data_IF_508720844307
#
_entry.id   IF_508720844307
#
_cell.length_a   1.000
_cell.length_b   1.000
_cell.length_c   1.000
_cell.angle_alpha   90.00
_cell.angle_beta   90.00
_cell.angle_gamma   90.00
#
_symmetry.space_group_name_H-M   'P 1'
#
loop_
_entity.id
_entity.type
_entity.pdbx_description
1 polymer ?
#
# COMPACT_ATOMS: atom_id res chain seq x y z
N UNK A 1 42.57 9.47 -8.10
CA UNK A 1 42.62 7.73 -8.33
C UNK A 1 42.31 7.16 -6.48
N UNK A 2 40.96 7.04 -6.45
CA UNK A 2 40.78 5.97 -4.79
C UNK A 2 40.09 5.04 -5.11
N UNK A 3 40.93 4.27 -4.11
CA UNK A 3 40.95 3.01 -4.47
C UNK A 3 39.82 2.19 -4.15
N UNK A 4 39.37 1.77 -5.14
CA UNK A 4 37.62 1.08 -4.91
C UNK A 4 38.08 -0.29 -4.11
N UNK A 5 37.08 0.10 -2.74
CA UNK A 5 37.13 -1.04 -1.83
C UNK A 5 36.36 -2.26 -2.32
N UNK A 6 37.59 -3.07 -2.04
CA UNK A 6 36.77 -4.52 -2.40
C UNK A 6 35.37 -4.86 -2.33
N UNK A 7 34.22 -5.40 -3.24
CA UNK A 7 33.48 -6.33 -3.01
C UNK A 7 32.73 -6.48 -2.35
N UNK A 8 31.96 -5.90 -1.06
CA UNK A 8 31.51 -6.37 -0.26
C UNK A 8 29.75 -5.80 -1.40
N UNK A 9 28.79 -6.90 -1.02
CA UNK A 9 27.62 -6.66 -1.85
C UNK A 9 26.50 -6.23 -0.99
N UNK A 10 25.86 -4.65 -0.68
CA UNK A 10 24.79 -4.79 -0.03
C UNK A 10 22.93 -5.59 -0.60
N UNK A 11 22.35 -6.40 -0.24
CA UNK A 11 21.52 -6.73 -0.28
C UNK A 11 20.36 -6.17 0.74
N UNK A 12 19.44 -5.63 -0.07
CA UNK A 12 17.88 -4.99 0.89
C UNK A 12 16.98 -6.58 -0.17
N UNK A 13 16.39 -7.17 0.73
CA UNK A 13 15.01 -7.18 0.49
C UNK A 13 13.78 -6.29 0.19
N UNK A 14 13.60 -6.55 -0.71
CA UNK A 14 12.07 -5.85 -0.56
C UNK A 14 10.95 -6.59 -0.62
N UNK A 15 9.43 -6.22 0.35
CA UNK A 15 8.12 -6.73 0.07
C UNK A 15 7.58 -6.34 -0.26
N UNK A 16 6.26 -6.73 -0.67
CA UNK A 16 5.51 -6.18 -1.25
C UNK A 16 3.86 -7.52 -1.46
N UNK A 17 3.09 -6.76 -1.30
CA UNK A 17 1.76 -7.98 -1.44
C UNK A 17 1.46 -7.57 -2.86
N UNK A 18 1.90 -7.10 -3.53
CA UNK A 18 1.83 -6.63 -5.06
C UNK A 18 1.90 -8.01 -5.83
N UNK A 19 1.14 -8.61 -6.60
CA UNK A 19 1.87 -9.67 -7.45
C UNK A 19 2.74 -9.30 -8.19
N UNK A 20 3.65 -10.90 -9.02
CA UNK A 20 4.46 -10.51 -10.29
C UNK A 20 4.49 -9.43 -11.32
N UNK A 21 2.63 -9.96 -11.81
CA UNK A 21 2.06 -9.43 -12.61
C UNK A 21 2.06 -7.80 -12.77
N UNK A 22 1.84 -7.33 -11.44
CA UNK A 22 1.73 -5.93 -11.18
C UNK A 22 2.19 -4.96 -11.65
N UNK A 23 1.80 -4.04 -11.82
CA UNK A 23 2.30 -2.57 -12.95
C UNK A 23 3.63 -1.68 -11.83
N UNK A 24 3.05 -1.87 -10.25
CA UNK A 24 3.67 -1.60 -9.10
C UNK A 24 5.12 -2.45 -9.27
N UNK A 25 4.96 -3.71 -9.67
CA UNK A 25 5.97 -4.52 -9.61
C UNK A 25 6.91 -4.86 -10.64
N UNK A 26 6.28 -4.05 -11.63
CA UNK A 26 7.27 -3.62 -12.97
C UNK A 26 8.02 -2.58 -12.47
N UNK A 27 7.75 -1.50 -12.15
CA UNK A 27 8.41 0.36 -11.82
C UNK A 27 9.08 -0.65 -10.76
N UNK A 28 9.21 -1.18 -9.59
CA UNK A 28 9.75 -1.92 -8.26
C UNK A 28 11.03 -2.14 -8.90
N UNK A 29 10.64 -3.62 -9.72
CA UNK A 29 12.26 -4.10 -10.30
C UNK A 29 12.68 -3.36 -11.39
N UNK A 30 12.04 -2.02 -12.30
CA UNK A 30 12.97 -1.40 -12.66
C UNK A 30 13.82 -0.28 -12.39
N UNK A 31 13.25 0.07 -10.93
CA UNK A 31 13.81 0.51 -9.96
C UNK A 31 15.08 0.01 -9.07
N UNK A 32 14.79 -1.02 -9.11
CA UNK A 32 15.80 -1.89 -7.96
C UNK A 32 17.36 -2.39 -9.35
N UNK A 33 16.68 -2.47 -10.74
CA UNK A 33 17.81 -3.07 -11.91
C UNK A 33 18.70 -1.51 -12.15
N UNK A 34 18.12 -0.27 -11.95
CA UNK A 34 18.12 1.29 -11.94
C UNK A 34 19.63 0.90 -10.77
N UNK A 35 19.18 0.59 -9.00
CA UNK A 35 19.99 1.08 -8.35
C UNK A 35 21.25 -0.03 -8.30
N UNK A 36 21.23 -1.24 -8.78
CA UNK A 36 22.42 -2.09 -9.25
C UNK A 36 23.32 -1.84 -10.30
N UNK A 37 23.02 -1.03 -11.32
CA UNK A 37 23.55 0.00 -12.40
C UNK A 37 24.09 1.23 -11.91
N UNK A 38 23.70 1.77 -11.16
CA UNK A 38 23.68 3.06 -10.69
C UNK A 38 25.21 2.86 -9.42
N UNK A 39 25.33 1.30 -8.90
CA UNK A 39 26.01 1.26 -7.81
C UNK A 39 27.03 0.18 -8.27
N UNK A 40 27.47 0.22 -9.78
CA UNK A 40 28.08 -1.22 -10.18
C UNK A 40 28.20 -2.80 -9.58
N UNK A 41 26.81 -2.61 -9.15
CA UNK A 41 26.20 -4.11 -8.84
C UNK A 41 26.90 -4.15 -7.02
N UNK A 42 26.84 -3.08 -6.16
CA UNK A 42 27.37 -3.10 -5.03
C UNK A 42 25.68 -3.30 -4.15
N UNK A 43 24.70 -2.43 -4.75
CA UNK A 43 23.37 -2.75 -3.99
C UNK A 43 22.77 -3.80 -4.52
N UNK A 44 22.41 -4.51 -4.16
CA UNK A 44 20.89 -5.61 -4.72
C UNK A 44 20.13 -5.33 -4.04
N UNK A 45 18.71 -4.71 -4.68
CA UNK A 45 17.38 -5.14 -4.18
C UNK A 45 16.75 -6.39 -4.66
N UNK A 46 16.34 -7.70 -4.19
CA UNK A 46 15.40 -8.34 -4.24
C UNK A 46 14.00 -8.29 -4.03
N UNK A 47 13.11 -8.27 -4.95
CA UNK A 47 11.83 -7.95 -4.59
C UNK A 47 11.18 -9.36 -4.08
N UNK A 48 9.93 -9.63 -3.59
CA UNK A 48 9.49 -10.70 -2.80
C UNK A 48 7.86 -10.47 -3.09
N UNK A 49 7.60 -10.55 -4.24
CA UNK A 49 6.21 -10.35 -4.17
C UNK A 49 4.99 -11.35 -3.74
N UNK A 50 3.73 -10.73 -3.61
CA UNK A 50 2.74 -11.77 -3.30
C UNK A 50 2.63 -11.74 -1.66
N UNK A 51 2.89 -10.75 -1.03
CA UNK A 51 3.73 -11.81 0.60
C UNK A 51 4.43 -12.73 0.72
N UNK A 52 5.15 -13.12 -0.01
CA UNK A 52 6.32 -14.29 0.28
C UNK A 52 6.79 -14.16 1.59
N UNK A 53 7.28 -12.85 2.25
CA UNK A 53 7.99 -12.87 3.42
C UNK A 53 7.05 -12.66 4.36
N UNK A 54 5.69 -12.26 4.59
CA UNK A 54 4.58 -11.87 5.12
C UNK A 54 3.93 -10.41 4.72
N UNK A 55 2.94 -10.60 5.91
CA UNK A 55 2.22 -9.44 6.02
C UNK A 55 2.83 -8.64 5.79
N UNK A 56 1.96 -6.77 5.54
CA UNK A 56 3.10 -5.84 5.06
C UNK A 56 2.90 -5.21 6.67
N UNK A 57 2.30 -5.36 7.50
CA UNK A 57 2.37 -4.59 8.74
C UNK A 57 3.78 -5.56 9.61
N UNK A 58 3.59 -7.30 9.37
CA UNK A 58 4.71 -8.03 9.95
C UNK A 58 6.14 -7.74 9.39
N UNK A 59 6.16 -6.96 8.58
CA UNK A 59 7.65 -6.36 6.98
C UNK A 59 7.57 -5.02 7.95
N UNK A 60 6.86 -4.00 8.00
CA UNK A 60 7.01 -3.08 8.91
C UNK A 60 8.28 -3.41 10.07
N UNK A 61 7.56 -3.80 10.86
CA UNK A 61 7.88 -4.44 12.10
C UNK A 61 9.45 -5.25 12.13
N UNK A 62 9.47 -5.87 11.07
CA UNK A 62 11.10 -6.66 10.82
C UNK A 62 11.96 -5.26 10.32
N UNK A 63 11.42 -4.45 9.28
CA UNK A 63 12.43 -3.42 9.22
C UNK A 63 12.92 -2.39 10.61
N UNK A 64 11.61 -2.63 10.89
CA UNK A 64 11.94 -1.59 12.54
C UNK A 64 13.21 -2.29 12.88
N UNK A 65 13.27 -3.56 13.38
CA UNK A 65 14.18 -4.67 14.08
C UNK A 65 15.55 -4.84 13.12
N UNK A 66 15.78 -4.04 11.71
CA UNK A 66 16.90 -3.97 11.51
C UNK A 66 17.46 -4.93 10.51
N UNK A 67 16.14 -6.17 10.06
CA UNK A 67 16.12 -7.06 9.56
C UNK A 67 16.55 -6.83 7.99
N UNK A 68 17.47 -5.75 7.33
CA UNK A 68 17.49 -5.05 6.12
C UNK A 68 16.61 -5.70 5.32
N UNK A 69 15.27 -5.06 5.79
CA UNK A 69 13.81 -5.10 4.87
C UNK A 69 13.50 -4.25 4.46
N UNK A 70 13.37 -3.66 3.11
CA UNK A 70 12.44 -2.60 2.61
C UNK A 70 11.12 -3.10 2.24
N UNK A 71 9.96 -2.29 2.74
CA UNK A 71 8.62 -2.62 2.23
C UNK A 71 7.84 -1.85 1.56
N UNK A 72 7.10 -2.06 0.42
CA UNK A 72 6.03 -1.40 -0.28
C UNK A 72 4.78 -1.39 1.02
N UNK A 73 4.79 0.15 0.91
CA UNK A 73 3.27 0.11 2.14
C UNK A 73 3.08 1.43 2.02
N UNK A 74 1.94 2.01 2.46
CA UNK A 74 1.28 3.40 2.51
C UNK A 74 1.31 3.99 3.90
N UNK A 75 1.20 5.15 3.46
CA UNK A 75 0.90 6.56 4.41
C UNK A 75 -0.38 5.71 5.71
N UNK A 76 -1.11 5.55 5.54
CA UNK A 76 -2.53 4.96 6.06
C UNK A 76 -2.12 3.51 7.52
N UNK A 77 -1.02 2.86 7.56
CA UNK A 77 -0.19 1.96 7.62
C UNK A 77 0.71 2.33 8.83
N UNK A 78 1.47 3.78 7.79
CA UNK A 78 2.38 4.19 8.45
C UNK A 78 1.75 5.58 9.85
N UNK A 79 0.59 5.66 9.57
CA UNK A 79 0.04 6.09 10.63
C UNK A 79 0.20 5.49 12.19
N UNK A 80 0.33 4.18 12.39
CA UNK A 80 0.28 3.96 13.20
C UNK A 80 2.06 4.29 14.39
N UNK A 81 2.91 4.76 13.60
CA UNK A 81 4.07 4.94 13.82
C UNK A 81 3.96 6.97 14.07
N UNK A 82 3.45 7.46 13.33
CA UNK A 82 3.45 9.01 13.43
C UNK A 82 1.97 9.35 12.25
N UNK A 83 1.11 9.40 13.42
CA UNK A 83 -0.53 9.40 13.55
C UNK A 83 -0.86 10.50 11.89
N UNK A 84 0.04 11.80 11.87
CA UNK A 84 -0.96 13.05 11.17
C UNK A 84 -0.43 12.38 9.78
N UNK A 85 0.53 11.19 9.23
CA UNK A 85 0.75 11.18 8.02
C UNK A 85 -0.34 10.59 7.58
N UNK A 86 -0.78 9.68 8.25
CA UNK A 86 -2.74 8.97 8.03
C UNK A 86 -3.67 9.94 6.96
N UNK A 87 -3.75 11.41 7.11
CA UNK A 87 -4.60 11.78 6.52
C UNK A 87 -4.49 11.66 4.69
N UNK A 88 -3.45 11.21 4.04
CA UNK A 88 -2.83 10.83 3.37
C UNK A 88 -4.02 10.20 2.42
N UNK A 89 -4.29 9.06 3.35
CA UNK A 89 -5.08 7.19 3.05
C UNK A 89 -6.92 7.81 3.92
N UNK A 90 -6.63 8.79 4.34
CA UNK A 90 -8.30 9.08 4.67
C UNK A 90 -9.06 9.32 3.17
N UNK A 91 -10.47 9.31 2.97
CA UNK A 91 -11.25 9.57 2.29
C UNK A 91 -11.55 10.41 1.67
N UNK A 92 -11.46 10.62 0.35
CA UNK A 92 -11.35 12.07 -0.17
C UNK A 92 -10.80 13.59 0.15
N UNK A 93 -9.50 12.99 0.76
CA UNK A 93 -8.31 14.24 0.94
C UNK A 93 -8.08 14.31 -0.05
N UNK A 94 -7.45 13.42 -1.28
CA UNK A 94 -6.41 13.63 -1.88
C UNK A 94 -7.05 13.28 -3.38
N UNK A 95 -7.75 14.14 -4.38
CA UNK A 95 -8.35 13.97 -5.24
C UNK A 95 -7.78 13.25 -6.78
N UNK A 96 -6.38 13.79 -6.72
CA UNK A 96 -5.78 12.98 -7.53
C UNK A 96 -4.00 12.43 -7.49
N UNK A 97 -3.34 12.21 -8.33
CA UNK A 97 -1.72 11.92 -8.99
C UNK A 97 -1.26 13.12 -7.98
N UNK A 98 -2.03 14.48 -8.46
CA UNK A 98 -0.90 16.12 -8.67
C UNK A 98 -1.11 16.30 -7.41
N UNK A 99 -2.05 16.53 -6.75
CA UNK A 99 -2.62 16.90 -5.85
C UNK A 99 -1.64 15.93 -4.20
N UNK A 100 -1.52 15.01 -4.30
CA UNK A 100 -0.69 14.25 -3.73
C UNK A 100 0.39 14.06 -3.66
N UNK A 101 1.29 14.72 -4.65
CA UNK A 101 2.87 15.18 -5.03
C UNK A 101 2.78 16.44 -4.51
N UNK A 102 1.27 17.58 -4.82
CA UNK A 102 2.00 18.74 -4.32
C UNK A 102 1.48 18.76 -2.89
N UNK A 103 1.04 17.91 -1.98
CA UNK A 103 1.15 17.46 -0.82
C UNK A 103 2.63 16.90 0.04
N UNK A 104 3.14 16.16 -0.87
CA UNK A 104 4.23 15.31 -0.28
C UNK A 104 5.57 16.24 -0.84
N UNK A 105 5.47 17.30 -1.27
CA UNK A 105 6.33 18.52 -1.56
C UNK A 105 6.69 19.51 -0.56
N UNK A 106 5.32 19.38 0.41
CA UNK A 106 5.03 20.98 1.20
C UNK A 106 6.10 20.35 2.72
N UNK A 107 6.73 21.46 3.65
CA UNK A 107 7.48 21.48 4.47
C UNK A 107 6.73 20.60 5.81
N UNK A 108 4.77 20.86 5.64
CA UNK A 108 4.41 19.64 6.54
C UNK A 108 4.46 18.33 6.51
N UNK A 109 4.96 17.76 5.18
CA UNK A 109 4.60 16.32 4.61
C UNK A 109 6.47 15.90 5.28
N UNK A 110 6.95 16.25 4.97
CA UNK A 110 8.50 16.21 5.25
C UNK A 110 8.64 16.48 7.48
N UNK A 111 8.21 17.17 7.74
CA UNK A 111 8.22 17.14 8.90
C UNK A 111 7.64 15.51 9.02
N UNK A 112 6.20 14.65 9.06
CA UNK A 112 5.69 13.48 9.21
C UNK A 112 6.72 12.86 8.75
N UNK A 113 7.39 12.91 7.65
CA UNK A 113 8.88 12.00 7.15
C UNK A 113 9.98 11.89 7.92
N UNK A 114 10.44 13.33 8.60
CA UNK A 114 11.46 13.41 9.08
C UNK A 114 11.09 12.31 10.83
N UNK A 115 9.69 12.82 11.68
CA UNK A 115 9.19 11.86 11.97
C UNK A 115 9.49 10.25 12.53
N UNK A 116 8.93 10.37 10.81
CA UNK A 116 9.35 8.55 10.51
C UNK A 116 10.83 7.81 11.03
N UNK A 117 11.25 8.81 10.69
CA UNK A 117 12.92 8.25 10.58
C UNK A 117 13.24 8.58 12.36
N UNK A 118 12.62 9.26 12.82
CA UNK A 118 12.67 9.49 14.74
C UNK A 118 12.02 8.27 14.83
N UNK A 119 11.22 7.25 14.15
CA UNK A 119 11.04 6.27 14.98
C UNK A 119 11.81 5.15 14.25
N UNK A 120 12.60 5.27 13.48
CA UNK A 120 13.34 4.02 12.91
C UNK A 120 12.82 3.94 11.61
N UNK A 121 11.84 4.27 10.49
CA UNK A 121 11.69 4.22 9.57
C UNK A 121 11.89 5.36 8.60
N UNK A 122 12.57 4.74 7.61
CA UNK A 122 13.16 5.30 6.50
C UNK A 122 12.48 5.22 5.08
N UNK A 123 11.95 6.61 5.13
CA UNK A 123 11.33 6.80 3.71
C UNK A 123 11.97 7.19 2.49
N UNK A 124 11.86 6.02 1.62
CA UNK A 124 12.97 6.15 0.30
C UNK A 124 12.19 6.87 -1.06
N UNK A 125 10.88 6.49 -1.01
CA UNK A 125 9.99 7.19 -1.81
C UNK A 125 8.72 7.22 -1.73
N UNK A 126 7.88 8.07 -2.17
CA UNK A 126 6.57 7.89 -1.70
C UNK A 126 5.52 8.25 -2.97
N UNK A 127 5.99 8.00 -4.19
CA UNK A 127 5.86 8.03 -5.35
C UNK A 127 4.76 7.42 -6.60
N UNK A 128 4.90 6.04 -5.95
CA UNK A 128 4.34 4.74 -6.04
C UNK A 128 2.80 5.19 -6.03
N UNK A 129 1.81 5.10 -7.04
CA UNK A 129 1.12 5.86 -7.31
C UNK A 129 0.13 4.23 -7.99
N UNK A 130 -1.09 3.94 -6.96
CA UNK A 130 -1.44 2.36 -7.23
C UNK A 130 -2.86 2.97 -8.14
N UNK A 131 -3.32 4.37 -8.14
CA UNK A 131 -4.72 4.99 -8.06
C UNK A 131 -5.83 4.83 -7.25
N UNK A 132 -6.84 5.15 -7.42
CA UNK A 132 -7.98 5.36 -6.43
C UNK A 132 -8.62 4.40 -6.23
N UNK A 133 -9.08 3.49 -4.95
CA UNK A 133 -9.52 3.00 -4.56
C UNK A 133 -11.35 3.01 -4.84
N UNK A 134 -11.98 2.28 -4.54
CA UNK A 134 -13.07 2.17 -5.24
C UNK A 134 -13.93 0.38 -4.55
N UNK A 135 -15.25 0.60 -3.79
CA UNK A 135 -15.70 -0.64 -3.07
C UNK A 135 -16.36 -1.59 -4.90
N UNK A 136 -15.88 -2.71 -4.14
CA UNK A 136 -15.99 -4.27 -5.18
C UNK A 136 -16.73 -5.23 -4.10
N UNK A 137 -18.20 -5.90 -5.02
CA UNK A 137 -18.05 -6.96 -4.17
C UNK A 137 -19.41 -7.22 -4.82
N UNK A 138 -20.70 -8.27 -3.94
CA UNK A 138 -21.84 -8.60 -4.69
C UNK A 138 -22.77 -7.89 -4.72
N UNK A 139 -22.77 -6.59 -4.15
CA UNK A 139 -23.66 -5.41 -4.36
C UNK A 139 -23.57 -4.17 -4.54
N UNK A 140 -24.15 -3.50 -5.59
CA UNK A 140 -23.66 -2.18 -6.41
C UNK A 140 -24.18 -1.26 -5.32
N UNK A 141 -22.73 -0.62 -4.59
CA UNK A 141 -23.02 0.72 -3.55
C UNK A 141 -23.18 1.89 -4.23
N UNK A 142 -24.37 2.65 -4.17
CA UNK A 142 -24.39 3.97 -5.38
C UNK A 142 -24.05 4.72 -4.29
N UNK A 143 -25.02 5.12 -3.31
CA UNK A 143 -25.24 6.14 -2.22
C UNK A 143 -24.63 5.09 -0.41
N UNK A 144 -24.06 6.26 0.72
CA UNK A 144 -23.76 5.69 1.27
C UNK A 144 -24.80 5.00 2.32
N UNK A 145 -25.97 5.35 1.75
CA UNK A 145 -27.45 4.36 2.25
C UNK A 145 -26.71 2.84 1.81
N UNK A 146 -26.70 2.75 0.81
CA UNK A 146 -26.17 0.84 0.45
C UNK A 146 -25.35 0.59 1.15
N UNK A 147 -24.32 1.10 1.91
CA UNK A 147 -23.17 0.84 2.43
C UNK A 147 -23.75 0.12 3.93
N UNK A 148 -24.73 0.02 4.53
CA UNK A 148 -25.21 0.22 6.04
C UNK A 148 -25.30 -1.16 5.92
N UNK A 149 -24.64 -1.47 7.09
CA UNK A 149 -24.51 -3.10 7.26
C UNK A 149 -23.62 -3.88 6.51
N UNK A 150 -23.29 -3.54 5.76
CA UNK A 150 -22.30 -4.51 4.28
C UNK A 150 -20.65 -4.61 4.85
N UNK A 151 -19.98 -5.64 5.09
CA UNK A 151 -19.20 -6.26 5.98
C UNK A 151 -18.27 -5.81 4.52
N UNK A 152 -17.11 -4.88 4.72
CA UNK A 152 -16.35 -4.38 3.58
C UNK A 152 -14.90 -4.62 3.82
N UNK A 153 -14.35 -5.26 3.57
CA UNK A 153 -13.09 -5.69 3.86
C UNK A 153 -12.01 -4.36 3.38
N UNK A 154 -10.97 -4.00 4.37
CA UNK A 154 -10.25 -2.85 3.95
C UNK A 154 -8.71 -3.33 4.71
N UNK A 155 -7.84 -2.56 5.05
CA UNK A 155 -6.58 -2.20 5.49
C UNK A 155 -7.05 -1.87 7.08
N UNK A 156 -6.46 -2.98 8.02
CA UNK A 156 -6.94 -2.68 9.58
C UNK A 156 -6.32 -1.25 9.98
N UNK A 157 -5.50 -0.42 9.18
CA UNK A 157 -5.29 0.74 9.80
C UNK A 157 -6.16 2.08 9.80
N UNK A 158 -6.22 2.80 11.24
CA UNK A 158 -7.30 4.02 11.38
C UNK A 158 -7.91 4.70 10.25
N UNK A 159 -7.29 5.02 9.25
CA UNK A 159 -7.49 6.36 8.22
C UNK A 159 -8.06 5.55 7.39
N UNK A 160 -8.00 3.87 7.00
CA UNK A 160 -8.73 3.29 6.58
C UNK A 160 -10.35 2.87 6.72
N UNK A 161 -10.13 2.46 8.23
CA UNK A 161 -11.01 1.94 9.21
C UNK A 161 -12.29 2.75 9.38
N UNK A 162 -11.75 4.03 9.74
CA UNK A 162 -12.28 5.44 10.22
C UNK A 162 -13.13 5.79 9.14
N UNK A 163 -12.54 5.76 7.70
CA UNK A 163 -13.24 6.26 6.49
C UNK A 163 -14.67 5.56 5.89
N UNK A 164 -13.99 3.95 6.11
CA UNK A 164 -14.88 3.05 5.81
C UNK A 164 -16.27 3.03 6.78
N UNK A 165 -15.96 3.68 7.95
CA UNK A 165 -17.24 3.18 9.28
C UNK A 165 -17.96 4.69 9.12
N UNK A 166 -17.21 5.65 8.34
CA UNK A 166 -17.85 7.01 8.30
C UNK A 166 -19.14 6.92 7.24
N UNK A 167 -18.15 6.32 5.98
CA UNK A 167 -19.72 5.95 4.74
C UNK A 167 -20.67 5.07 5.22
N UNK A 168 -20.56 4.31 6.13
CA UNK A 168 -21.80 3.61 6.71
C UNK A 168 -21.33 2.06 6.40
N UNK A 169 -20.20 1.31 6.24
CA UNK A 169 -19.96 0.01 6.20
C UNK A 169 -18.95 -0.07 7.54
N UNK A 170 -19.33 -1.92 7.72
CA UNK A 170 -18.77 -2.39 8.33
C UNK A 170 -17.25 -2.53 8.19
N UNK A 171 -16.08 -1.97 8.39
CA UNK A 171 -14.48 -2.42 8.13
C UNK A 171 -14.44 -3.61 8.87
N UNK A 172 -13.92 -4.51 7.88
CA UNK A 172 -13.38 -5.93 8.41
C UNK A 172 -11.71 -6.07 7.90
N UNK A 173 -11.13 -6.39 8.60
CA UNK A 173 -9.47 -6.48 8.78
C UNK A 173 -9.25 -7.90 7.88
N UNK A 174 -9.09 -8.44 6.99
CA UNK A 174 -8.26 -9.82 6.65
C UNK A 174 -7.00 -9.48 6.03
N UNK A 175 -5.78 -10.22 6.37
CA UNK A 175 -4.57 -10.50 4.88
C UNK A 175 -5.51 -10.19 3.44
N UNK A 176 -4.49 -8.99 2.84
CA UNK A 176 -4.55 -9.39 1.44
C UNK A 176 -5.09 -10.48 0.61
N UNK A 177 -4.08 -11.74 0.77
CA UNK A 177 -4.15 -13.11 0.73
C UNK A 177 -5.74 -13.53 0.85
N UNK A 178 -6.37 -13.39 1.76
CA UNK A 178 -7.52 -13.97 1.62
C UNK A 178 -8.79 -13.25 1.80
N UNK A 179 -8.99 -12.24 1.08
CA UNK A 179 -10.06 -11.34 0.27
C UNK A 179 -10.45 -12.10 -0.49
N UNK A 180 -10.05 -12.44 -1.47
CA UNK A 180 -10.71 -13.37 -2.74
C UNK A 180 -11.35 -14.27 -2.08
N UNK A 181 -10.98 -15.32 -1.24
CA UNK A 181 -11.36 -16.13 -0.51
C UNK A 181 -13.19 -16.08 0.35
N UNK A 182 -12.98 -14.78 1.27
CA UNK A 182 -13.77 -13.92 1.59
C UNK A 182 -14.87 -13.69 1.00
N UNK A 183 -14.64 -12.93 0.03
CA UNK A 183 -15.90 -12.34 -0.86
C UNK A 183 -16.56 -13.65 -1.63
N UNK A 184 -15.34 -14.62 -2.24
CA UNK A 184 -16.17 -15.93 -2.56
C UNK A 184 -16.98 -17.00 -1.71
N UNK A 185 -16.52 -17.23 -0.82
CA UNK A 185 -17.36 -17.79 0.42
C UNK A 185 -18.47 -16.76 1.23
N UNK A 186 -18.87 -15.58 0.49
CA UNK A 186 -19.58 -14.38 1.45
C UNK A 186 -19.34 -14.58 2.69
N UNK A 187 -18.28 -14.56 3.01
CA UNK A 187 -18.18 -14.76 4.84
C UNK A 187 -17.81 -12.58 4.86
N UNK A 188 -17.38 -12.11 4.06
CA UNK A 188 -17.19 -10.72 3.86
C UNK A 188 -18.05 -10.22 2.14
N UNK A 189 -18.77 -9.16 2.50
CA UNK A 189 -19.76 -8.78 1.00
C UNK A 189 -18.97 -7.83 -0.09
N UNK A 190 -17.49 -7.34 0.02
CA UNK A 190 -16.79 -6.87 -0.65
C UNK A 190 -15.52 -6.25 -0.16
N UNK A 191 -14.79 -5.49 -0.77
CA UNK A 191 -13.59 -5.13 -0.56
C UNK A 191 -13.52 -4.00 -1.33
N UNK A 192 -12.95 -2.59 -0.67
CA UNK A 192 -12.22 -1.80 -0.85
C UNK A 192 -10.73 -1.70 -1.74
N UNK A 193 -10.85 -1.41 -2.91
CA UNK A 193 -9.53 -1.87 -3.69
C UNK A 193 -9.21 -0.82 -5.30
N UNK A 194 -7.47 -1.00 -5.33
CA UNK A 194 -7.94 0.02 -6.66
C UNK A 194 -7.95 -1.61 -7.70
N UNK A 195 -7.90 -0.76 -8.72
CA UNK A 195 -8.18 -1.55 -10.03
C UNK A 195 -7.30 -2.80 -10.44
N UNK A 196 -5.84 -1.84 -9.83
CA UNK A 196 -4.70 -2.52 -10.97
C UNK A 196 -4.35 -3.68 -9.63
N UNK A 197 -4.50 -3.55 -8.25
CA UNK A 197 -4.58 -4.81 -7.49
C UNK A 197 -5.80 -5.34 -7.69
N UNK A 198 -7.09 -5.37 -7.94
CA UNK A 198 -8.41 -6.25 -8.36
C UNK A 198 -8.08 -6.63 -9.13
N UNK A 199 -7.55 -6.53 -10.58
CA UNK A 199 -7.21 -6.97 -11.84
C UNK A 199 -6.00 -8.10 -10.85
N UNK A 200 -4.74 -7.88 -10.92
CA UNK A 200 -3.53 -8.79 -10.50
C UNK A 200 -3.85 -9.42 -9.46
N UNK A 201 -5.02 -9.23 -8.44
CA UNK A 201 -5.59 -10.83 -7.89
C UNK A 201 -6.26 -11.32 -8.05
N UNK A 202 -7.03 -10.91 -9.20
CA UNK A 202 -8.31 -11.52 -9.90
C UNK A 202 -9.68 -11.32 -9.22
N UNK A 203 -9.81 -10.15 -8.17
CA UNK A 203 -10.73 -9.86 -7.08
C UNK A 203 -12.20 -9.93 -8.05
N UNK A 204 -12.45 -9.43 -9.15
CA UNK A 204 -13.00 -9.23 -10.17
C UNK A 204 -13.98 -10.98 -10.49
N UNK A 205 -13.36 -11.88 -10.89
CA UNK A 205 -13.63 -12.95 -10.63
C UNK A 205 -14.90 -13.42 -9.54
N UNK A 206 -14.83 -12.56 -8.24
CA UNK A 206 -15.58 -13.36 -7.50
C UNK A 206 -16.97 -12.13 -7.18
N UNK A 207 -16.45 -10.48 -7.32
CA UNK A 207 -17.43 -9.31 -7.70
C UNK A 207 -18.50 -9.70 -8.20
N UNK A 208 -19.37 -9.13 -8.18
CA UNK A 208 -20.51 -8.91 -9.46
C UNK A 208 -20.81 -7.46 -10.05
N UNK A 209 -20.24 -6.40 -9.08
CA UNK A 209 -20.22 -5.31 -8.74
C UNK A 209 -19.24 -4.31 -8.77
N UNK A 210 -18.44 -3.38 -9.22
CA UNK A 210 -17.27 -1.70 -9.39
C UNK A 210 -18.26 -1.19 -8.66
N UNK A 211 -18.26 -0.52 -7.72
CA UNK A 211 -19.09 1.21 -7.53
C UNK A 211 -17.53 2.08 -7.54
N UNK A 212 -17.78 2.83 -8.33
CA UNK A 212 -16.66 3.67 -8.85
C UNK A 212 -16.73 5.03 -7.57
N UNK A 213 -16.51 4.49 -6.48
CA UNK A 213 -16.61 5.68 -5.50
C UNK A 213 -14.76 6.71 -5.47
N UNK A 214 -13.97 5.95 -5.81
CA UNK A 214 -12.63 6.75 -6.11
C UNK A 214 -12.42 7.37 -4.89
N UNK A 215 -12.56 6.75 -3.63
CA UNK A 215 -12.75 7.69 -2.03
C UNK A 215 -11.27 7.71 -1.82
N UNK A 216 -10.33 6.70 -2.04
CA UNK A 216 -9.03 6.65 -1.02
C UNK A 216 -7.69 6.96 -2.59
N UNK A 217 -7.13 7.99 -2.85
CA UNK A 217 -6.19 7.78 -3.86
C UNK A 217 -4.98 7.14 -2.67
N UNK A 218 -4.36 6.08 -3.73
CA UNK A 218 -3.39 5.23 -2.85
C UNK A 218 -1.60 5.62 -3.32
N UNK A 219 -0.94 5.72 -2.41
CA UNK A 219 0.49 6.38 -2.67
C UNK A 219 1.43 5.60 -1.79
N UNK A 220 2.24 4.38 -2.25
CA UNK A 220 3.20 3.66 -1.90
C UNK A 220 4.71 4.21 -2.01
#
# INVERSE_FOLDING_TARGET
>A
AGSAASGEVFELKLSTTQTDTSMIYQGLQAAADKVAEDTDGHVKVTIYPSSQLGGEEDMIDQALQGMGIAVLTDAGRLSSYVNDIGIMNMAYIVDNYEDGMKLMATDTFKGWDADLANNGICGLCYNYYDGARSFMGHKAYKTPADLKGAVIRTPGADPYVESISAMGATPYNIAWSEVYNGIQTKSIDGCEVQYTSAVSSKIYEVCEYVSKTEHINLFN
#
